data_IF_519885471453
#
_entry.id   IF_519885471453
#
_cell.length_a   1.000
_cell.length_b   1.000
_cell.length_c   1.000
_cell.angle_alpha   90.00
_cell.angle_beta   90.00
_cell.angle_gamma   90.00
#
_symmetry.space_group_name_H-M   'P 1'
#
loop_
_entity.id
_entity.type
_entity.pdbx_description
1 polymer ?
#
# COMPACT_ATOMS: atom_id res chain seq x y z
N UNK A 1 25.91 5.98 18.71
CA UNK A 1 27.04 6.55 19.84
C UNK A 1 26.11 6.64 21.48
N UNK A 2 24.91 6.43 21.20
CA UNK A 2 24.20 6.97 22.65
C UNK A 2 24.88 8.10 23.97
N UNK A 3 25.52 9.17 22.87
CA UNK A 3 26.10 9.90 23.48
C UNK A 3 24.92 11.70 23.57
N UNK A 4 24.44 11.88 24.49
CA UNK A 4 23.70 13.38 24.58
C UNK A 4 23.84 14.32 23.41
N UNK A 5 22.69 14.66 23.03
CA UNK A 5 22.81 15.58 22.05
C UNK A 5 22.43 16.64 22.28
N UNK A 6 22.77 18.18 22.12
CA UNK A 6 21.92 19.06 22.98
C UNK A 6 20.52 19.35 21.28
N UNK A 7 19.42 20.28 22.00
CA UNK A 7 18.37 20.34 20.39
C UNK A 7 18.95 21.43 19.75
N UNK A 8 20.01 22.59 20.27
CA UNK A 8 20.43 23.26 19.12
C UNK A 8 21.02 22.77 18.16
N UNK A 9 22.53 21.55 18.53
CA UNK A 9 23.03 20.87 17.91
C UNK A 9 21.92 19.58 16.52
N UNK A 10 20.99 19.33 17.24
CA UNK A 10 20.16 18.54 15.95
C UNK A 10 20.17 18.63 14.67
N UNK A 11 19.41 19.87 14.94
CA UNK A 11 19.74 20.99 13.09
C UNK A 11 21.16 20.43 12.11
N UNK A 12 22.45 21.33 13.04
CA UNK A 12 24.05 21.15 11.79
C UNK A 12 24.25 19.69 12.01
N UNK A 13 23.98 18.31 12.80
CA UNK A 13 24.20 17.37 13.04
C UNK A 13 23.35 16.50 11.82
N UNK A 14 22.09 16.19 12.10
CA UNK A 14 21.23 15.70 11.08
C UNK A 14 19.99 16.29 10.09
N UNK A 15 20.37 17.31 9.98
CA UNK A 15 19.67 18.17 8.94
C UNK A 15 20.10 17.32 7.48
N UNK A 16 21.59 17.90 7.41
CA UNK A 16 22.10 16.63 6.02
C UNK A 16 21.81 15.69 5.36
N UNK A 17 21.83 14.49 6.60
CA UNK A 17 21.26 12.98 6.78
C UNK A 17 19.84 13.27 6.23
N UNK A 18 19.03 14.14 6.87
CA UNK A 18 17.78 13.87 6.76
C UNK A 18 17.42 14.10 5.71
N UNK A 19 17.32 15.20 5.07
CA UNK A 19 17.28 15.90 3.75
C UNK A 19 17.51 15.07 2.72
N UNK A 20 18.99 13.83 2.95
CA UNK A 20 19.20 12.97 1.94
C UNK A 20 18.13 11.80 1.92
N UNK A 21 18.00 11.68 2.83
CA UNK A 21 17.18 10.37 3.39
C UNK A 21 15.72 10.39 3.60
N UNK A 22 15.06 11.09 2.76
CA UNK A 22 13.88 11.64 2.68
C UNK A 22 13.35 12.04 1.51
N UNK A 23 12.11 12.31 1.37
CA UNK A 23 11.29 12.90 -0.08
C UNK A 23 11.49 11.86 -1.19
N UNK A 24 11.94 12.03 -2.22
CA UNK A 24 11.92 11.54 -3.30
C UNK A 24 12.79 11.27 -3.62
N UNK A 25 13.49 10.25 -3.93
CA UNK A 25 14.93 9.45 -4.07
C UNK A 25 15.26 8.38 -4.47
N UNK A 26 16.51 7.85 -4.46
CA UNK A 26 16.72 6.79 -4.86
C UNK A 26 16.05 5.28 -4.34
N UNK A 27 16.18 4.48 -5.32
CA UNK A 27 15.11 3.41 -4.25
C UNK A 27 16.32 2.78 -3.59
N UNK A 28 15.91 3.13 -2.06
CA UNK A 28 16.60 2.38 -1.06
C UNK A 28 16.08 0.35 -1.09
N UNK A 29 16.99 -0.74 -1.33
CA UNK A 29 16.56 -2.05 -1.21
C UNK A 29 15.75 -3.00 -0.06
N UNK A 30 16.82 -1.93 1.28
CA UNK A 30 16.09 -2.11 2.36
C UNK A 30 14.87 -1.64 2.89
N UNK A 31 14.14 -0.74 2.74
CA UNK A 31 12.66 -0.05 2.76
C UNK A 31 11.91 -0.70 1.44
N UNK A 32 12.76 -1.29 0.19
CA UNK A 32 11.62 -1.33 -0.48
C UNK A 32 11.45 -3.11 -0.82
N UNK A 33 11.86 -3.84 0.35
CA UNK A 33 11.67 -5.51 0.54
C UNK A 33 12.53 -5.99 0.30
N UNK A 34 14.04 -5.48 -0.25
CA UNK A 34 15.08 -6.11 -1.16
C UNK A 34 14.60 -5.54 -2.58
N UNK A 35 13.96 -4.95 -2.91
CA UNK A 35 14.19 -4.96 -4.01
C UNK A 35 15.24 -3.32 -5.00
N UNK A 36 16.33 -3.84 -5.07
CA UNK A 36 17.33 -3.32 -6.45
C UNK A 36 17.01 -3.10 -8.18
N UNK A 37 16.24 -2.29 -8.53
CA UNK A 37 15.61 -2.06 -9.75
C UNK A 37 16.82 -1.93 -10.84
N UNK A 38 18.50 -2.08 -10.53
CA UNK A 38 19.61 -2.44 -11.03
C UNK A 38 19.63 -3.78 -11.69
N UNK A 39 19.15 -4.68 -10.83
CA UNK A 39 19.35 -5.94 -10.34
C UNK A 39 17.73 -6.84 -10.19
N UNK A 40 17.11 -6.69 -10.73
CA UNK A 40 16.06 -7.03 -10.86
C UNK A 40 15.77 -8.91 -11.45
N UNK A 41 15.58 -9.86 -10.35
CA UNK A 41 15.47 -11.00 -10.68
C UNK A 41 14.20 -11.44 -11.73
N UNK A 42 14.19 -11.90 -12.49
CA UNK A 42 13.09 -13.05 -13.18
C UNK A 42 13.88 -14.47 -13.74
N UNK A 43 12.65 -15.48 -13.64
CA UNK A 43 12.82 -16.58 -14.28
C UNK A 43 12.94 -16.44 -15.64
N UNK A 44 13.65 -17.26 -16.11
CA UNK A 44 13.28 -17.48 -17.68
C UNK A 44 13.31 -19.53 -17.65
N UNK A 45 12.21 -19.51 -18.18
CA UNK A 45 12.04 -21.13 -18.65
C UNK A 45 13.15 -21.89 -19.90
N UNK A 46 13.97 -22.55 -19.51
CA UNK A 46 14.77 -22.62 -20.68
C UNK A 46 14.58 -24.66 -21.44
N UNK A 47 15.01 -25.02 -21.86
CA UNK A 47 14.81 -26.41 -22.11
C UNK A 47 16.10 -27.16 -22.27
N UNK A 48 16.64 -28.39 -21.53
CA UNK A 48 18.33 -28.68 -21.32
C UNK A 48 18.11 -29.52 -22.93
N UNK A 49 19.30 -28.94 -23.36
CA UNK A 49 19.60 -29.62 -24.74
C UNK A 49 20.71 -30.80 -24.39
N UNK A 50 21.15 -31.29 -22.94
CA UNK A 50 22.00 -32.26 -22.97
C UNK A 50 21.07 -33.16 -21.41
N UNK A 51 21.77 -34.14 -20.68
CA UNK A 51 21.50 -34.89 -19.64
C UNK A 51 22.14 -33.87 -18.39
N UNK A 52 21.29 -34.10 -17.66
CA UNK A 52 22.20 -33.54 -16.31
C UNK A 52 22.77 -34.20 -15.65
N UNK A 53 23.48 -33.89 -15.04
CA UNK A 53 24.14 -34.66 -13.69
C UNK A 53 23.21 -35.01 -12.79
N UNK A 54 23.18 -37.11 -12.66
CA UNK A 54 22.16 -36.85 -11.32
C UNK A 54 22.73 -36.25 -9.83
N UNK A 55 21.24 -35.91 -9.42
CA UNK A 55 21.81 -35.00 -8.13
C UNK A 55 20.86 -36.29 -6.77
N UNK A 56 20.90 -35.81 -5.33
CA UNK A 56 20.35 -36.30 -4.19
C UNK A 56 19.19 -35.50 -3.86
N UNK A 57 18.14 -36.43 -3.51
CA UNK A 57 17.25 -35.97 -3.43
C UNK A 57 16.46 -36.99 -2.18
N UNK A 58 14.83 -36.22 -1.72
CA UNK A 58 14.07 -37.11 -0.86
C UNK A 58 13.58 -37.66 -2.19
N UNK A 59 12.45 -39.04 -1.11
CA UNK A 59 11.67 -40.00 -1.99
C UNK A 59 10.32 -38.88 -2.42
N UNK A 60 9.83 -38.03 -1.71
CA UNK A 60 8.90 -36.99 -1.78
C UNK A 60 9.46 -36.33 -3.19
N UNK A 61 10.41 -35.78 -3.38
CA UNK A 61 10.74 -34.97 -3.91
C UNK A 61 11.04 -35.71 -5.97
N UNK A 62 11.97 -36.68 -5.74
CA UNK A 62 12.17 -36.96 -6.23
C UNK A 62 10.96 -37.91 -7.57
N UNK A 63 9.81 -38.44 -7.09
CA UNK A 63 8.38 -38.65 -6.90
C UNK A 63 7.86 -37.69 -7.84
N UNK A 64 8.27 -36.56 -7.05
CA UNK A 64 7.16 -35.02 -7.47
C UNK A 64 8.25 -34.23 -8.90
N UNK A 65 9.29 -34.37 -8.99
CA UNK A 65 10.21 -34.32 -9.76
C UNK A 65 9.34 -34.88 -11.37
N UNK A 66 9.55 -36.45 -10.91
CA UNK A 66 8.99 -37.62 -12.13
C UNK A 66 7.47 -37.15 -12.23
N UNK A 67 6.79 -36.94 -11.64
CA UNK A 67 5.26 -36.82 -11.87
C UNK A 67 5.11 -35.85 -12.78
N UNK A 68 5.96 -34.44 -12.37
CA UNK A 68 6.12 -33.13 -13.26
C UNK A 68 6.80 -33.33 -15.22
N UNK A 69 7.87 -33.63 -14.90
CA UNK A 69 8.57 -33.97 -16.28
C UNK A 69 8.47 -35.09 -16.91
N UNK A 70 8.17 -36.05 -16.31
CA UNK A 70 7.42 -37.33 -16.95
C UNK A 70 8.52 -38.44 -17.73
N UNK A 71 8.68 -38.39 -19.01
CA UNK A 71 9.47 -39.17 -19.40
C UNK A 71 10.99 -38.77 -19.66
N UNK A 72 11.31 -37.04 -19.02
CA UNK A 72 12.36 -36.78 -19.22
C UNK A 72 12.99 -35.96 -17.85
N UNK A 73 12.91 -37.06 -16.88
CA UNK A 73 13.25 -37.43 -15.68
C UNK A 73 13.23 -38.68 -15.43
N UNK A 74 14.55 -39.11 -14.88
CA UNK A 74 14.83 -40.55 -14.41
C UNK A 74 15.18 -40.55 -12.56
N UNK A 75 14.52 -41.10 -11.79
CA UNK A 75 14.55 -41.53 -10.50
C UNK A 75 14.82 -43.19 -10.27
N UNK A 76 15.65 -43.19 -9.22
CA UNK A 76 16.09 -44.46 -8.55
C UNK A 76 16.51 -44.36 -7.24
N UNK A 77 16.73 -45.33 -6.11
CA UNK A 77 16.54 -45.49 -5.14
C UNK A 77 18.17 -46.22 -4.52
N UNK A 78 18.98 -45.53 -4.02
CA UNK A 78 20.48 -45.77 -3.36
C UNK A 78 20.12 -46.70 -2.49
N UNK A 79 21.88 -47.36 -2.15
CA UNK A 79 22.17 -48.34 -0.84
C UNK A 79 21.77 -47.99 0.53
N UNK A 80 21.74 -46.58 0.52
CA UNK A 80 21.56 -45.95 1.73
C UNK A 80 20.06 -45.22 2.03
N UNK A 81 18.88 -45.66 1.19
CA UNK A 81 18.33 -44.63 1.29
C UNK A 81 17.72 -43.33 0.68
N UNK A 82 18.96 -43.20 -0.13
CA UNK A 82 18.88 -41.37 -0.76
C UNK A 82 18.19 -41.83 -2.14
N UNK A 83 17.43 -41.03 -2.94
CA UNK A 83 17.09 -40.98 -4.52
C UNK A 83 17.73 -40.56 -4.64
N UNK A 84 18.18 -40.69 -6.54
CA UNK A 84 18.72 -39.98 -7.25
C UNK A 84 18.10 -39.83 -8.58
N UNK A 85 17.87 -38.30 -9.02
CA UNK A 85 16.96 -37.81 -9.43
C UNK A 85 18.36 -37.47 -11.17
N UNK A 86 17.58 -37.17 -12.29
CA UNK A 86 18.57 -37.29 -13.76
C UNK A 86 17.73 -36.55 -14.79
N UNK A 87 17.75 -35.09 -14.61
CA UNK A 87 16.78 -34.87 -15.75
C UNK A 87 18.21 -34.96 -17.51
N UNK A 88 16.84 -35.36 -18.08
CA UNK A 88 17.36 -35.76 -19.14
C UNK A 88 17.30 -34.38 -20.55
N UNK A 89 17.88 -34.78 -21.48
CA UNK A 89 17.50 -33.62 -22.55
C UNK A 89 15.97 -33.70 -23.16
N UNK A 90 15.63 -32.26 -23.33
CA UNK A 90 14.33 -32.08 -23.33
C UNK A 90 13.69 -31.96 -22.01
N UNK A 91 13.66 -31.88 -21.02
CA UNK A 91 13.43 -31.29 -19.94
C UNK A 91 13.41 -29.71 -19.74
N UNK A 92 12.43 -29.36 -19.03
CA UNK A 92 12.27 -27.95 -18.83
C UNK A 92 12.94 -27.41 -16.93
N UNK A 93 13.83 -26.54 -17.40
CA UNK A 93 14.33 -25.63 -16.25
C UNK A 93 13.94 -24.04 -16.22
N UNK A 94 13.47 -23.72 -14.83
CA UNK A 94 13.39 -22.17 -15.06
C UNK A 94 14.94 -21.82 -13.73
N UNK A 95 15.74 -20.71 -14.50
CA UNK A 95 17.02 -20.03 -14.87
C UNK A 95 16.92 -19.00 -14.16
N UNK A 96 17.12 -18.15 -13.05
CA UNK A 96 17.58 -16.80 -12.93
C UNK A 96 18.04 -16.06 -13.60
N UNK A 97 17.84 -14.58 -13.96
CA UNK A 97 18.19 -13.73 -14.35
C UNK A 97 18.12 -12.30 -13.68
N UNK A 98 19.01 -11.38 -13.95
CA UNK A 98 19.16 -10.12 -13.71
C UNK A 98 18.31 -9.05 -14.71
N UNK A 99 17.61 -8.40 -14.40
CA UNK A 99 16.77 -7.41 -15.48
C UNK A 99 17.41 -6.00 -15.22
N UNK A 100 17.68 -5.02 -15.43
CA UNK A 100 18.09 -3.68 -15.67
C UNK A 100 16.53 -2.86 -15.53
N UNK A 101 15.71 -2.40 -14.82
CA UNK A 101 14.85 -1.66 -14.71
C UNK A 101 15.29 -0.01 -15.10
N UNK A 102 13.93 0.59 -15.47
CA UNK A 102 14.12 1.56 -15.59
C UNK A 102 13.72 2.88 -14.50
N UNK A 103 13.09 2.41 -13.85
CA UNK A 103 12.22 3.22 -12.52
C UNK A 103 13.19 3.22 -11.14
N UNK A 104 14.37 3.86 -11.20
CA UNK A 104 15.14 4.11 -10.14
C UNK A 104 14.92 4.75 -9.12
N UNK A 105 13.47 5.69 -9.00
CA UNK A 105 13.59 7.03 -8.29
C UNK A 105 12.20 6.81 -7.45
N UNK A 106 11.54 6.48 -6.61
CA UNK A 106 10.50 6.97 -5.73
C UNK A 106 10.34 7.87 -4.43
N UNK A 107 9.18 8.14 -3.62
CA UNK A 107 8.83 8.37 -2.68
C UNK A 107 8.62 7.59 -1.65
N UNK A 108 9.83 7.53 -0.80
CA UNK A 108 9.51 6.32 0.06
C UNK A 108 9.72 7.22 1.66
N UNK A 109 9.23 6.18 2.19
CA UNK A 109 9.47 6.67 3.83
C UNK A 109 10.69 7.53 4.15
N UNK A 110 10.70 8.38 5.21
CA UNK A 110 12.36 8.16 5.81
C UNK A 110 13.19 7.32 6.04
N UNK A 111 14.12 6.80 5.72
CA UNK A 111 15.18 6.09 6.33
C UNK A 111 15.34 6.12 7.70
N UNK A 112 15.26 4.75 8.07
CA UNK A 112 14.93 4.63 9.47
C UNK A 112 13.60 5.04 10.08
N UNK A 113 12.54 5.48 9.42
CA UNK A 113 11.18 4.94 9.99
C UNK A 113 11.02 3.48 10.43
N UNK A 114 10.43 3.10 11.64
CA UNK A 114 9.86 2.22 12.34
C UNK A 114 9.10 2.25 13.28
N UNK A 115 7.76 0.99 12.65
CA UNK A 115 6.71 1.04 13.65
C UNK A 115 6.88 0.98 14.94
N UNK A 116 7.92 0.38 15.47
CA UNK A 116 8.46 -0.17 16.85
C UNK A 116 8.29 1.34 17.56
N UNK A 117 9.62 2.15 17.46
CA UNK A 117 9.28 3.73 17.49
C UNK A 117 7.97 4.39 18.11
N UNK A 118 6.77 3.68 17.33
CA UNK A 118 5.91 4.46 17.93
C UNK A 118 5.11 3.52 19.08
N UNK A 119 5.67 2.28 19.66
CA UNK A 119 5.04 1.49 20.59
C UNK A 119 4.22 0.40 20.19
N UNK A 120 4.47 0.05 18.55
CA UNK A 120 3.74 -1.28 17.87
C UNK A 120 4.39 -2.32 18.90
N UNK A 121 4.24 -3.53 19.08
CA UNK A 121 4.85 -4.25 19.83
C UNK A 121 5.80 -5.25 18.00
N UNK A 122 6.98 -5.76 18.45
CA UNK A 122 7.61 -6.45 17.71
C UNK A 122 7.06 -7.82 17.27
N UNK A 123 6.10 -8.20 18.11
CA UNK A 123 5.41 -9.50 17.22
C UNK A 123 4.13 -9.01 16.76
N UNK A 124 3.36 -7.88 16.73
CA UNK A 124 2.75 -7.30 15.51
C UNK A 124 3.29 -6.79 14.48
N UNK A 125 4.70 -6.32 14.47
CA UNK A 125 5.32 -5.86 13.02
C UNK A 125 5.57 -7.31 12.55
N UNK A 126 6.22 -8.60 13.18
CA UNK A 126 6.44 -9.48 12.22
C UNK A 126 5.52 -10.25 12.19
N UNK A 127 3.71 -9.97 12.14
CA UNK A 127 2.95 -10.95 11.92
C UNK A 127 2.63 -10.33 10.46
N UNK A 128 2.33 -8.95 10.54
CA UNK A 128 1.27 -7.97 9.73
C UNK A 128 1.89 -7.95 8.42
N UNK A 129 1.40 -7.23 7.54
CA UNK A 129 1.64 -6.73 6.29
C UNK A 129 2.38 -4.91 6.59
N UNK A 130 3.48 -4.88 6.26
CA UNK A 130 3.47 -2.80 6.26
C UNK A 130 2.48 -2.03 5.82
N UNK A 131 1.58 -2.27 5.08
CA UNK A 131 0.36 -0.97 4.98
C UNK A 131 0.04 -0.96 6.35
N UNK A 132 -0.46 -2.37 7.62
CA UNK A 132 -1.06 -2.46 8.17
C UNK A 132 -0.39 -1.34 9.43
N UNK A 133 1.01 -1.59 9.71
CA UNK A 133 1.72 -0.96 10.16
C UNK A 133 1.51 0.56 10.18
N UNK A 134 1.49 1.19 8.89
CA UNK A 134 1.23 2.60 8.24
C UNK A 134 -0.28 3.02 9.09
N UNK A 135 -1.15 2.25 8.98
CA UNK A 135 -2.19 2.62 9.14
C UNK A 135 -2.59 2.70 10.80
N UNK A 136 -1.72 1.66 11.76
CA UNK A 136 -2.32 1.94 12.90
C UNK A 136 -1.43 3.27 13.57
N UNK A 137 0.28 3.29 12.93
CA UNK A 137 1.01 4.93 13.45
C UNK A 137 -0.08 5.87 12.92
N UNK A 138 -0.89 6.16 11.70
CA UNK A 138 -1.59 7.02 11.50
C UNK A 138 -2.73 7.58 11.96
N UNK A 139 -3.43 6.50 12.45
CA UNK A 139 -4.57 6.07 12.79
C UNK A 139 -4.34 6.76 14.36
N UNK A 140 -2.97 6.11 15.35
CA UNK A 140 -2.96 6.53 16.23
C UNK A 140 -2.82 8.06 16.39
N UNK A 141 -1.86 8.90 15.52
CA UNK A 141 -1.41 9.97 15.80
C UNK A 141 -3.00 11.07 15.05
N UNK A 142 -3.78 10.84 14.39
CA UNK A 142 -5.17 11.08 14.02
C UNK A 142 -5.67 10.94 14.92
N UNK A 143 -5.75 10.53 15.94
CA UNK A 143 -6.39 10.21 17.24
C UNK A 143 -6.15 11.29 18.14
N UNK A 144 -4.81 11.10 18.44
CA UNK A 144 -4.14 12.01 19.12
C UNK A 144 -4.03 13.91 18.89
N UNK A 145 -3.95 13.77 17.52
CA UNK A 145 -4.58 15.13 16.95
C UNK A 145 -5.67 15.92 17.16
N UNK A 146 -6.88 14.81 17.15
CA UNK A 146 -7.99 14.99 17.63
C UNK A 146 -8.63 14.93 19.25
N UNK A 147 -7.84 15.12 19.72
CA UNK A 147 -7.41 15.03 20.97
C UNK A 147 -7.61 13.79 22.03
N UNK A 148 -7.71 12.40 21.53
CA UNK A 148 -8.12 11.37 21.85
C UNK A 148 -6.90 10.93 22.41
N UNK A 149 -6.47 10.37 23.60
CA UNK A 149 -5.43 9.59 23.95
C UNK A 149 -5.49 8.26 24.30
N UNK A 150 -6.69 7.80 24.81
CA UNK A 150 -7.71 6.51 24.36
C UNK A 150 -8.46 6.16 23.76
N UNK A 151 -8.56 5.51 22.72
CA UNK A 151 -9.41 4.98 22.15
C UNK A 151 -10.47 4.81 22.51
N UNK A 152 -10.73 4.48 23.66
CA UNK A 152 -12.08 4.10 24.26
C UNK A 152 -12.49 4.82 24.77
N UNK A 153 -12.40 6.44 25.31
CA UNK A 153 -12.61 8.00 25.57
C UNK A 153 -14.11 7.63 24.67
N UNK A 154 -13.70 7.44 23.67
CA UNK A 154 -15.37 7.71 22.42
C UNK A 154 -16.43 6.97 23.12
N UNK A 155 -16.44 5.54 23.95
CA UNK A 155 -17.65 4.47 24.56
C UNK A 155 -18.15 5.54 25.54
N UNK A 156 -17.35 6.90 25.80
CA UNK A 156 -18.04 7.28 27.31
C UNK A 156 -19.65 8.42 26.45
N UNK A 157 -18.95 8.51 24.83
CA UNK A 157 -19.99 9.72 24.19
C UNK A 157 -20.92 8.77 23.04
N UNK A 158 -20.05 7.61 22.54
CA UNK A 158 -21.09 7.17 21.46
C UNK A 158 -21.47 5.78 22.07
N UNK A 159 -21.60 4.74 21.68
CA UNK A 159 -22.46 3.39 21.62
C UNK A 159 -21.15 2.52 20.38
N UNK A 160 -21.06 1.55 21.34
CA UNK A 160 -19.79 1.38 20.57
C UNK A 160 -20.25 0.49 19.17
N UNK A 161 -21.43 0.82 18.50
CA UNK A 161 -21.92 0.47 16.85
C UNK A 161 -22.07 2.08 16.24
N UNK A 162 -21.48 2.90 17.15
CA UNK A 162 -21.23 4.09 15.93
C UNK A 162 -20.12 4.66 16.24
N UNK A 163 -18.84 4.09 16.24
CA UNK A 163 -17.38 4.04 15.95
C UNK A 163 -17.02 3.19 14.84
N UNK A 164 -17.28 3.71 13.57
CA UNK A 164 -16.91 2.58 12.78
C UNK A 164 -15.58 3.09 11.88
N UNK A 165 -15.36 2.63 10.19
CA UNK A 165 -14.51 3.01 9.52
C UNK A 165 -14.56 2.83 8.24
N UNK A 166 -13.81 3.42 7.34
CA UNK A 166 -13.88 3.23 5.96
C UNK A 166 -12.71 3.23 5.29
N UNK A 167 -11.26 2.95 6.41
CA UNK A 167 -10.18 2.67 5.57
C UNK A 167 -10.34 1.62 4.38
N UNK A 168 -9.10 2.36 3.28
CA UNK A 168 -9.15 1.65 1.99
C UNK A 168 -7.57 1.51 1.40
N UNK A 169 -7.50 0.96 0.68
CA UNK A 169 -6.79 0.92 -0.30
C UNK A 169 -6.92 0.18 -1.77
N UNK A 170 -5.51 0.89 -2.96
CA UNK A 170 -5.53 0.37 -3.82
C UNK A 170 -5.84 -1.35 -4.03
N UNK A 171 -4.77 -1.43 -3.87
CA UNK A 171 -3.98 -2.93 -3.90
C UNK A 171 -4.17 -3.48 -2.39
N UNK A 172 -3.51 -2.68 -1.39
CA UNK A 172 -3.48 -3.43 -0.51
C UNK A 172 -2.99 -4.81 -0.12
N UNK A 173 -1.84 -5.20 1.17
CA UNK A 173 -1.11 -6.16 1.52
C UNK A 173 -0.02 -6.87 0.07
N UNK A 174 0.59 -5.23 -0.29
CA UNK A 174 1.12 -6.10 -1.48
C UNK A 174 2.53 -7.08 -1.19
N UNK A 175 3.05 -6.72 0.23
CA UNK A 175 4.45 -7.87 0.54
C UNK A 175 3.93 -9.47 0.62
N UNK A 176 2.36 -9.66 1.06
CA UNK A 176 1.87 -10.92 1.39
C UNK A 176 1.28 -11.15 0.24
N UNK A 177 0.95 -10.81 -0.46
CA UNK A 177 0.89 -10.52 -2.05
C UNK A 177 1.67 -11.50 -2.64
N UNK A 178 3.05 -10.40 -2.59
CA UNK A 178 4.37 -11.27 -3.34
C UNK A 178 4.51 -12.84 -2.28
N UNK A 179 4.31 -12.52 -0.78
CA UNK A 179 4.51 -14.06 -0.90
C UNK A 179 3.79 -14.96 -0.79
N UNK A 180 2.21 -15.02 -1.14
CA UNK A 180 1.48 -16.19 -1.48
C UNK A 180 1.91 -16.27 -2.67
N UNK A 181 2.05 -15.13 -3.68
CA UNK A 181 1.71 -16.02 -5.33
C UNK A 181 2.83 -15.93 -5.54
N UNK A 182 4.33 -15.36 -4.92
CA UNK A 182 5.68 -15.27 -6.05
C UNK A 182 6.21 -16.29 -5.13
N UNK A 183 6.69 -15.89 -3.35
CA UNK A 183 7.90 -16.70 -2.98
C UNK A 183 6.92 -18.26 -2.34
N UNK A 184 5.75 -18.43 -2.33
CA UNK A 184 5.28 -20.13 -2.20
C UNK A 184 5.04 -20.66 -3.34
N UNK A 185 4.88 -19.81 -4.34
CA UNK A 185 5.39 -20.90 -5.74
C UNK A 185 6.30 -21.21 -6.29
N UNK A 186 7.76 -20.40 -5.39
CA UNK A 186 9.24 -20.54 -5.19
C UNK A 186 9.64 -21.79 -4.48
N UNK A 187 8.01 -22.71 -3.86
CA UNK A 187 8.68 -22.90 -2.76
C UNK A 187 9.38 -22.69 -1.42
N UNK A 188 9.33 -20.94 -1.53
CA UNK A 188 9.98 -20.59 -0.08
C UNK A 188 8.77 -20.88 0.88
N UNK A 189 9.92 -21.00 2.42
CA UNK A 189 9.09 -20.12 3.66
C UNK A 189 8.06 -19.07 3.58
N UNK A 190 6.69 -19.02 4.17
CA UNK A 190 5.73 -18.07 4.12
C UNK A 190 4.55 -18.29 5.03
N UNK A 191 4.42 -17.76 5.63
CA UNK A 191 3.75 -17.88 7.16
C UNK A 191 2.28 -18.70 6.52
N UNK A 192 1.84 -19.57 7.27
CA UNK A 192 0.70 -20.24 7.36
C UNK A 192 -0.81 -19.09 6.98
N UNK A 193 -0.80 -18.23 7.38
CA UNK A 193 -1.98 -17.06 7.28
C UNK A 193 -1.79 -16.31 6.24
N UNK A 194 -0.48 -16.39 5.39
CA UNK A 194 -0.17 -14.86 4.56
C UNK A 194 -1.65 -14.17 3.61
N UNK A 195 -2.30 -15.63 3.64
CA UNK A 195 -3.59 -14.86 2.67
C UNK A 195 -4.40 -13.72 3.71
N UNK A 196 -4.55 -13.94 4.74
CA UNK A 196 -5.27 -13.43 5.47
C UNK A 196 -4.65 -11.48 5.11
N UNK A 197 -3.26 -11.78 5.48
CA UNK A 197 -3.13 -10.12 5.04
C UNK A 197 -2.78 -9.53 3.56
N UNK A 198 -3.29 -10.13 2.72
CA UNK A 198 -3.50 -9.90 1.00
C UNK A 198 -5.04 -8.71 1.13
N UNK A 199 -5.50 -8.82 2.34
CA UNK A 199 -6.81 -8.37 1.66
C UNK A 199 -6.67 -7.22 2.24
N UNK A 200 -7.69 -6.12 1.38
CA UNK A 200 -8.10 -4.88 1.92
C UNK A 200 -8.66 -4.35 3.39
N UNK A 201 -9.39 -5.27 3.39
CA UNK A 201 -10.14 -5.48 4.44
C UNK A 201 -9.16 -5.49 6.03
N UNK A 202 -8.37 -6.16 5.88
CA UNK A 202 -7.42 -6.88 6.65
C UNK A 202 -6.95 -5.15 7.58
N UNK A 203 -6.54 -4.45 6.61
CA UNK A 203 -5.64 -3.07 7.14
C UNK A 203 -6.78 -2.89 8.50
N UNK A 204 -8.32 -2.64 8.05
CA UNK A 204 -9.42 -2.19 8.97
C UNK A 204 -9.59 -2.94 10.22
N UNK A 205 -9.75 -4.26 10.00
CA UNK A 205 -9.21 -5.48 10.78
C UNK A 205 -8.34 -5.25 12.30
N UNK A 206 -6.77 -4.86 11.63
CA UNK A 206 -6.15 -4.66 12.67
C UNK A 206 -6.72 -3.31 13.18
N UNK A 207 -6.63 -2.44 12.71
CA UNK A 207 -7.01 -1.26 13.66
C UNK A 207 -8.16 -1.24 14.71
N UNK A 208 -8.82 -1.98 14.55
CA UNK A 208 -10.26 -2.06 15.50
C UNK A 208 -9.70 -3.25 16.89
N UNK A 209 -9.15 -4.81 16.00
CA UNK A 209 -8.42 -5.60 17.03
C UNK A 209 -7.65 -5.06 17.55
N UNK A 210 -6.60 -3.87 17.44
CA UNK A 210 -5.92 -3.26 18.46
C UNK A 210 -6.10 -2.02 19.28
N UNK A 211 -7.42 -1.12 18.73
CA UNK A 211 -7.27 0.17 18.96
C UNK A 211 -8.78 0.48 19.53
N UNK A 212 -9.74 -0.18 17.96
CA UNK A 212 -11.01 0.70 18.65
C UNK A 212 -11.59 -0.29 19.63
N UNK A 213 -11.80 -1.62 19.03
CA UNK A 213 -12.68 -2.49 19.80
C UNK A 213 -14.24 -2.07 19.16
N UNK A 214 -14.52 -1.32 18.17
CA UNK A 214 -16.11 -0.96 18.00
C UNK A 214 -16.60 -1.84 17.15
N UNK A 215 -18.07 -2.09 17.13
CA UNK A 215 -19.14 -2.93 16.57
C UNK A 215 -20.21 -2.33 15.49
N UNK A 216 -19.28 -0.53 15.30
CA UNK A 216 -19.92 -0.08 14.02
C UNK A 216 -19.32 -0.17 12.61
N UNK A 217 -20.03 0.52 11.91
CA UNK A 217 -20.22 0.23 10.68
C UNK A 217 -18.99 0.18 10.00
N UNK A 218 -18.44 -1.10 9.31
CA UNK A 218 -16.67 -1.50 8.61
C UNK A 218 -17.25 -1.37 7.26
N UNK A 219 -16.53 -0.39 5.83
CA UNK A 219 -17.00 -0.39 4.33
C UNK A 219 -14.80 -0.31 4.06
N UNK A 220 -14.70 -1.36 3.82
CA UNK A 220 -13.18 -1.10 3.28
C UNK A 220 -13.37 -0.62 1.45
N UNK A 221 -13.12 0.13 1.23
CA UNK A 221 -13.26 0.49 -0.22
C UNK A 221 -11.66 0.64 -0.69
N UNK A 222 -12.12 0.78 -2.42
CA UNK A 222 -10.94 0.40 -3.53
C UNK A 222 -11.34 1.21 -4.48
N UNK A 223 -10.88 2.57 -4.42
CA UNK A 223 -11.07 3.42 -5.45
C UNK A 223 -9.88 3.99 -6.43
N UNK A 224 -8.64 2.80 -6.38
CA UNK A 224 -7.49 2.73 -6.49
C UNK A 224 -6.98 4.26 -6.29
N UNK A 225 -6.38 5.14 -7.44
CA UNK A 225 -5.62 6.22 -6.77
C UNK A 225 -6.65 7.36 -6.21
N UNK A 226 -8.12 6.95 -6.31
CA UNK A 226 -9.02 8.19 -5.64
C UNK A 226 -9.39 7.42 -3.96
N UNK A 227 -8.99 6.11 -3.39
CA UNK A 227 -10.04 5.78 -2.25
C UNK A 227 -9.72 6.29 -1.26
N UNK A 228 -8.72 7.14 -1.09
CA UNK A 228 -8.88 8.13 0.04
C UNK A 228 -10.08 9.13 0.42
N UNK A 229 -10.06 9.90 -1.31
CA UNK A 229 -11.56 10.62 -1.43
C UNK A 229 -12.88 10.24 -1.25
N UNK A 230 -13.45 8.52 -2.27
CA UNK A 230 -13.84 7.64 -1.11
C UNK A 230 -14.56 7.17 -0.11
N UNK A 231 -12.93 7.21 0.79
CA UNK A 231 -13.31 6.47 1.93
C UNK A 231 -13.89 7.72 3.18
N UNK A 232 -13.81 9.23 2.47
CA UNK A 232 -14.36 10.34 3.32
C UNK A 232 -15.80 10.39 2.61
N UNK A 233 -15.99 10.16 1.62
CA UNK A 233 -17.49 10.22 0.56
C UNK A 233 -18.38 9.24 1.64
N UNK A 234 -17.96 8.15 1.60
CA UNK A 234 -18.48 7.02 2.34
C UNK A 234 -19.04 7.14 4.12
N UNK A 235 -17.80 7.65 4.52
CA UNK A 235 -17.80 8.22 6.21
C UNK A 235 -18.74 9.13 6.34
N UNK A 236 -18.89 10.51 5.55
CA UNK A 236 -19.64 11.35 5.51
C UNK A 236 -21.59 10.93 5.33
N UNK A 237 -21.52 10.04 4.21
CA UNK A 237 -22.75 9.26 4.15
C UNK A 237 -23.25 8.49 5.30
N UNK A 238 -22.17 7.76 5.96
CA UNK A 238 -21.90 6.91 6.61
C UNK A 238 -22.81 8.08 8.11
N UNK A 239 -22.51 8.41 8.55
CA UNK A 239 -22.50 9.87 9.48
C UNK A 239 -23.87 10.31 9.44
N UNK A 240 -24.29 10.66 7.93
CA UNK A 240 -25.21 11.42 7.72
C UNK A 240 -26.85 10.84 7.58
N UNK A 241 -26.54 9.09 7.57
CA UNK A 241 -27.44 8.50 7.56
C UNK A 241 -27.71 7.40 9.21
N UNK A 242 -26.99 7.93 9.89
CA UNK A 242 -27.58 7.94 11.49
C UNK A 242 -26.77 6.53 11.79
N UNK A 243 -25.92 6.11 10.75
CA UNK A 243 -25.33 4.66 11.12
C UNK A 243 -24.13 4.85 12.31
N UNK A 244 -23.28 5.85 12.34
CA UNK A 244 -21.80 6.02 12.95
C UNK A 244 -22.07 7.68 13.38
N UNK A 245 -21.70 7.89 14.57
CA UNK A 245 -21.39 9.62 15.02
C UNK A 245 -19.81 9.62 15.04
N UNK A 246 -18.80 8.78 15.26
CA UNK A 246 -17.66 8.39 14.56
C UNK A 246 -16.90 7.79 13.60
N UNK A 247 -16.34 8.25 12.80
CA UNK A 247 -15.43 7.32 11.40
C UNK A 247 -14.38 7.93 11.37
N UNK A 248 -13.26 6.68 11.24
CA UNK A 248 -11.93 6.36 10.12
C UNK A 248 -12.23 6.50 9.28
N UNK A 249 -11.75 7.48 8.25
CA UNK A 249 -11.69 7.26 6.98
C UNK A 249 -10.06 7.49 6.51
N UNK A 250 -9.69 7.21 5.71
CA UNK A 250 -8.08 7.37 4.53
C UNK A 250 -7.80 6.58 3.88
N UNK A 251 -6.92 6.51 3.08
CA UNK A 251 -6.18 5.62 2.36
C UNK A 251 -4.88 5.02 2.85
N UNK A 252 -4.42 3.61 2.72
CA UNK A 252 -2.76 2.78 2.66
C UNK A 252 -2.39 2.37 1.69
N UNK A 253 -1.17 2.69 1.05
CA UNK A 253 -0.59 1.59 -0.08
C UNK A 253 1.02 1.97 0.01
N UNK A 254 1.57 0.66 -0.19
CA UNK A 254 2.71 0.69 -0.18
C UNK A 254 3.59 0.59 -1.26
N UNK A 255 4.89 0.36 -1.31
CA UNK A 255 5.79 0.19 -2.84
C UNK A 255 6.70 -0.83 -2.90
N UNK A 256 6.27 -1.75 -3.82
CA UNK A 256 7.06 -2.94 -3.95
C UNK A 256 7.38 -3.08 -5.77
N UNK A 257 8.02 -4.40 -5.88
CA UNK A 257 8.67 -3.86 -7.05
C UNK A 257 7.80 -4.47 -8.34
N UNK A 258 6.76 -5.03 -8.35
CA UNK A 258 5.50 -5.32 -8.72
C UNK A 258 4.70 -4.75 -9.41
N UNK A 259 4.52 -3.41 -8.55
CA UNK A 259 3.65 -2.19 -8.77
C UNK A 259 4.73 -1.80 -9.84
N UNK A 260 5.82 -1.36 -9.18
CA UNK A 260 6.78 -0.66 -10.21
C UNK A 260 7.14 -0.67 -11.52
N UNK A 261 7.14 -2.02 -12.06
CA UNK A 261 7.40 -2.75 -13.02
C UNK A 261 6.28 -2.68 -13.78
N UNK A 262 4.73 -2.32 -13.06
CA UNK A 262 3.54 -2.64 -13.92
C UNK A 262 2.86 -1.85 -14.29
N UNK A 263 3.09 -0.28 -13.33
CA UNK A 263 3.09 1.07 -13.83
C UNK A 263 3.96 1.23 -14.84
N UNK A 264 5.07 1.04 -14.89
CA UNK A 264 6.26 1.32 -15.73
C UNK A 264 5.89 0.63 -17.39
N UNK A 265 5.47 -0.26 -17.38
CA UNK A 265 4.82 -1.24 -18.29
C UNK A 265 3.34 -0.61 -18.62
N UNK A 266 2.46 0.54 -18.30
CA UNK A 266 1.40 0.79 -18.67
C UNK A 266 2.31 2.17 -19.20
N UNK A 267 3.14 2.52 -18.72
CA UNK A 267 3.53 3.78 -19.47
C UNK A 267 3.20 4.73 -17.93
N UNK A 268 2.60 4.76 -17.07
CA UNK A 268 2.30 5.74 -16.06
C UNK A 268 3.32 6.43 -15.52
N UNK A 269 4.36 5.43 -14.85
CA UNK A 269 5.47 5.96 -13.78
C UNK A 269 6.25 6.61 -14.92
N UNK A 270 6.99 7.56 -14.60
CA UNK A 270 8.03 8.76 -15.06
C UNK A 270 9.30 7.61 -15.40
N UNK A 271 10.36 7.51 -16.57
CA UNK A 271 11.40 6.88 -16.33
C UNK A 271 12.44 7.61 -15.89
N UNK A 272 13.10 6.77 -15.05
CA UNK A 272 14.35 7.95 -13.88
C UNK A 272 15.66 8.17 -14.91
N UNK A 273 15.96 6.46 -15.69
CA UNK A 273 17.06 7.16 -16.55
C UNK A 273 16.78 8.22 -17.86
N UNK A 274 15.56 8.44 -18.13
CA UNK A 274 15.63 9.31 -19.05
C UNK A 274 15.04 10.75 -18.57
N UNK A 275 14.97 11.02 -17.26
CA UNK A 275 15.20 12.53 -16.31
C UNK A 275 16.51 12.33 -16.12
N UNK A 276 16.84 11.29 -15.68
CA UNK A 276 18.62 11.54 -15.41
C UNK A 276 19.39 12.36 -16.37
N UNK A 277 19.47 11.44 -17.77
CA UNK A 277 19.77 11.75 -19.03
C UNK A 277 19.58 12.86 -19.83
N UNK A 278 18.50 13.94 -19.14
CA UNK A 278 17.68 15.09 -18.95
C UNK A 278 18.35 15.82 -18.14
N UNK A 279 19.49 15.81 -17.46
CA UNK A 279 20.03 16.54 -15.99
C UNK A 279 19.06 16.88 -15.16
N UNK A 280 18.15 15.68 -14.75
CA UNK A 280 17.23 15.80 -13.43
C UNK A 280 17.96 15.02 -12.42
N UNK A 281 17.51 15.55 -11.43
CA UNK A 281 17.81 15.36 -10.18
C UNK A 281 16.82 14.56 -9.40
N UNK A 282 16.44 13.28 -8.50
CA UNK A 282 15.76 12.61 -7.94
C UNK A 282 14.33 13.33 -7.41
N UNK A 283 14.63 14.62 -6.68
CA UNK A 283 13.74 15.32 -5.77
C UNK A 283 12.64 16.07 -6.81
N UNK A 284 13.05 16.38 -8.22
CA UNK A 284 12.81 17.39 -9.16
C UNK A 284 11.78 16.72 -10.29
N UNK A 285 11.97 15.14 -10.04
CA UNK A 285 11.38 14.17 -11.08
C UNK A 285 9.75 14.26 -11.17
N UNK A 286 9.24 14.44 -9.83
CA UNK A 286 7.73 15.07 -9.74
C UNK A 286 7.14 16.16 -10.04
N UNK A 287 6.89 16.11 -11.24
CA UNK A 287 6.53 18.15 -11.57
C UNK A 287 4.52 18.20 -12.58
N UNK A 288 3.90 18.16 -11.53
CA UNK A 288 2.63 18.18 -11.82
C UNK A 288 2.33 18.74 -12.97
N UNK A 289 3.03 19.96 -13.01
CA UNK A 289 1.93 21.21 -14.03
C UNK A 289 3.13 21.83 -14.92
N UNK A 290 4.20 21.06 -15.12
CA UNK A 290 5.58 21.12 -16.17
C UNK A 290 4.85 20.76 -17.76
N UNK A 291 5.54 21.50 -18.70
CA UNK A 291 5.25 21.59 -20.01
C UNK A 291 5.81 19.62 -20.36
N UNK A 292 7.00 19.91 -19.67
CA UNK A 292 8.17 18.34 -19.58
C UNK A 292 7.52 17.46 -19.37
N UNK A 293 6.41 17.24 -17.91
CA UNK A 293 5.96 16.20 -17.01
C UNK A 293 5.75 14.86 -18.44
N UNK A 294 6.11 13.53 -17.73
CA UNK A 294 6.05 12.42 -18.65
C UNK A 294 5.78 11.49 -17.56
N UNK A 295 4.81 11.52 -16.66
CA UNK A 295 4.67 10.49 -15.84
C UNK A 295 4.72 10.68 -14.26
N UNK A 296 3.96 10.11 -13.31
CA UNK A 296 3.94 10.34 -11.95
C UNK A 296 5.13 9.42 -11.34
N UNK A 297 5.50 9.93 -9.77
CA UNK A 297 6.29 9.48 -9.28
C UNK A 297 5.96 8.41 -8.27
N UNK A 298 6.01 7.05 -7.97
CA UNK A 298 5.60 6.68 -7.18
C UNK A 298 5.74 6.52 -6.11
N UNK A 299 5.04 6.57 -4.50
CA UNK A 299 5.73 6.07 -3.28
C UNK A 299 4.56 5.68 -2.25
N UNK A 300 5.00 5.45 -1.11
CA UNK A 300 4.44 4.95 -0.25
C UNK A 300 3.88 5.51 1.31
N UNK A 301 3.22 5.10 1.72
CA UNK A 301 2.51 5.29 2.73
C UNK A 301 0.83 5.46 3.06
N UNK A 302 0.34 6.12 4.04
CA UNK A 302 -1.23 6.04 5.12
C UNK A 302 -1.42 7.41 4.81
N UNK A 303 -2.36 7.71 5.20
CA UNK A 303 -3.15 9.40 5.51
C UNK A 303 -4.90 8.55 6.02
N UNK A 304 -4.96 9.46 7.36
CA UNK A 304 -6.49 8.46 7.90
C UNK A 304 -6.69 10.70 8.33
N UNK A 305 -7.93 10.51 8.27
CA UNK A 305 -8.66 11.89 8.70
C UNK A 305 -9.73 11.05 10.11
N UNK A 306 -10.30 11.56 11.32
CA UNK A 306 -11.24 11.15 11.71
C UNK A 306 -12.13 12.25 11.72
N UNK A 307 -13.87 11.87 11.73
CA UNK A 307 -14.75 12.04 11.34
C UNK A 307 -15.77 12.15 11.84
N UNK A 308 -16.78 13.12 12.24
CA UNK A 308 -17.78 13.29 13.47
C UNK A 308 -18.90 14.57 13.10
N UNK A 309 -20.15 13.73 13.33
CA UNK A 309 -21.33 14.79 13.36
C UNK A 309 -20.59 16.21 14.18
N UNK A 310 -21.00 17.38 13.63
CA UNK A 310 -20.76 18.43 14.34
C UNK A 310 -21.26 19.14 16.06
N UNK A 311 -22.55 18.41 15.58
CA UNK A 311 -22.93 18.00 17.20
C UNK A 311 -22.04 16.98 18.08
N UNK A 312 -21.56 16.01 17.34
CA UNK A 312 -21.10 15.05 18.37
C UNK A 312 -19.37 15.80 19.07
N UNK A 313 -18.78 16.48 17.73
CA UNK A 313 -17.45 17.02 17.81
C UNK A 313 -17.33 18.09 19.05
N UNK A 314 -18.79 18.69 19.06
CA UNK A 314 -19.06 20.07 20.15
C UNK A 314 -19.57 18.80 21.61
N UNK A 315 -20.22 18.09 21.31
CA UNK A 315 -20.14 17.02 22.74
C UNK A 315 -18.95 16.97 23.49
N UNK A 316 -18.01 16.04 22.37
CA UNK A 316 -16.70 15.51 23.11
C UNK A 316 -15.44 17.00 23.58
N UNK A 317 -16.00 18.03 22.65
CA UNK A 317 -14.57 19.28 22.94
C UNK A 317 -13.87 18.98 22.12
N UNK A 318 -13.70 18.15 21.09
CA UNK A 318 -12.65 17.71 19.98
C UNK A 318 -12.10 19.06 19.32
N UNK A 319 -11.01 18.98 18.92
CA UNK A 319 -10.68 19.85 17.90
C UNK A 319 -11.01 19.93 16.60
N UNK A 320 -11.94 21.25 15.58
CA UNK A 320 -12.25 20.72 14.96
C UNK A 320 -11.25 21.79 13.45
N UNK A 321 -10.90 21.00 12.43
CA UNK A 321 -10.36 21.31 11.64
C UNK A 321 -10.78 21.79 10.10
N UNK A 322 -11.76 21.68 10.34
CA UNK A 322 -12.61 21.97 8.87
C UNK A 322 -14.34 21.37 8.94
N UNK A 323 -14.64 21.67 7.67
CA UNK A 323 -16.15 21.20 7.68
C UNK A 323 -15.95 20.39 6.59
N UNK A 324 -16.47 19.33 6.33
CA UNK A 324 -16.32 18.46 4.92
C UNK A 324 -18.01 19.47 4.02
N UNK A 325 -18.05 20.50 3.50
CA UNK A 325 -19.14 20.92 3.16
C UNK A 325 -19.74 20.06 1.76
N UNK A 326 -19.00 19.28 1.18
CA UNK A 326 -19.36 18.53 0.23
C UNK A 326 -18.16 17.73 -0.39
N UNK A 327 -18.94 15.88 -0.37
CA UNK A 327 -18.07 15.33 -0.91
C UNK A 327 -19.55 14.19 -2.08
N UNK A 328 -18.38 13.48 -3.04
CA UNK A 328 -19.01 12.94 -3.86
C UNK A 328 -18.33 12.05 -4.93
N UNK A 329 -18.64 11.15 -5.46
CA UNK A 329 -17.84 10.37 -6.62
C UNK A 329 -18.65 10.34 -7.79
N UNK A 330 -17.66 10.39 -8.94
CA UNK A 330 -18.65 10.01 -10.28
C UNK A 330 -17.50 9.29 -11.21
N UNK A 331 -18.46 8.49 -12.13
CA UNK A 331 -18.06 7.85 -13.22
C UNK A 331 -17.47 8.82 -14.56
N UNK A 332 -16.89 8.20 -15.41
CA UNK A 332 -17.05 8.71 -16.40
C UNK A 332 -17.90 8.18 -18.10
N UNK A 333 -17.58 8.71 -18.92
CA UNK A 333 -18.15 8.23 -20.26
C UNK A 333 -18.42 6.20 -20.50
N UNK A 334 -18.57 6.02 -21.28
CA UNK A 334 -18.45 4.24 -22.01
C UNK A 334 -16.71 4.94 -22.74
N UNK A 335 -15.72 4.20 -22.56
CA UNK A 335 -15.04 3.86 -23.08
C UNK A 335 -13.94 2.18 -23.19
N UNK A 336 -12.95 2.37 -23.55
CA UNK A 336 -12.49 1.43 -23.32
C UNK A 336 -10.89 1.33 -23.35
N UNK A 337 -10.30 2.64 -22.41
CA UNK A 337 -9.22 2.57 -22.09
C UNK A 337 -9.38 3.14 -20.72
N UNK A 338 -9.29 1.96 -19.86
CA UNK A 338 -9.21 1.95 -18.13
C UNK A 338 -9.07 3.07 -17.22
N UNK A 339 -7.53 3.68 -17.73
CA UNK A 339 -6.21 4.53 -16.84
C UNK A 339 -6.99 5.83 -17.57
N UNK A 340 -8.07 6.01 -18.28
CA UNK A 340 -7.86 7.24 -19.27
C UNK A 340 -9.03 8.20 -18.03
N UNK A 341 -8.51 9.19 -17.59
CA UNK A 341 -9.50 10.11 -16.92
C UNK A 341 -10.05 11.22 -17.62
N UNK A 342 -11.24 10.85 -17.29
CA UNK A 342 -12.21 12.02 -17.66
C UNK A 342 -12.99 13.13 -16.85
N UNK A 343 -13.97 13.21 -17.00
CA UNK A 343 -14.67 14.67 -16.39
C UNK A 343 -15.98 14.48 -15.73
N UNK A 344 -16.56 13.04 -15.42
CA UNK A 344 -17.60 12.93 -14.79
C UNK A 344 -17.96 13.86 -13.26
N UNK A 345 -16.81 14.03 -12.67
CA UNK A 345 -16.70 14.94 -11.67
C UNK A 345 -17.49 16.67 -11.72
N UNK A 346 -16.89 17.04 -13.27
CA UNK A 346 -17.53 18.10 -13.39
C UNK A 346 -19.48 18.39 -12.98
N UNK A 347 -20.17 17.20 -13.42
CA UNK A 347 -21.26 17.06 -12.82
C UNK A 347 -21.53 17.81 -11.54
N UNK A 348 -20.48 17.58 -10.81
CA UNK A 348 -20.93 17.89 -8.95
C UNK A 348 -21.52 19.46 -9.14
N UNK A 349 -21.18 20.38 -9.95
CA UNK A 349 -21.51 21.56 -10.54
C UNK A 349 -22.34 21.77 -11.31
N UNK A 350 -23.43 21.01 -11.69
CA UNK A 350 -24.49 20.96 -12.79
C UNK A 350 -25.57 21.87 -12.16
N UNK A 351 -26.15 23.13 -12.78
CA UNK A 351 -27.06 24.02 -12.14
C UNK A 351 -27.71 24.00 -13.58
N UNK A 352 -29.06 24.01 -13.48
CA UNK A 352 -29.64 25.10 -14.39
C UNK A 352 -30.16 26.53 -13.54
N UNK A 353 -29.74 27.21 -14.36
CA UNK A 353 -30.10 28.88 -13.91
C UNK A 353 -31.10 29.16 -14.39
N UNK A 354 -32.46 29.63 -13.63
CA UNK A 354 -33.61 30.31 -14.17
C UNK A 354 -33.31 31.99 -14.15
N UNK A 355 -34.41 33.03 -14.95
CA UNK A 355 -33.87 34.18 -14.92
C UNK A 355 -34.24 34.65 -13.72
N UNK A 356 -34.24 33.84 -12.71
CA UNK A 356 -33.99 34.54 -11.05
C UNK A 356 -33.75 33.63 -10.27
N UNK A 357 -32.55 33.64 -9.53
CA UNK A 357 -31.69 32.85 -8.79
C UNK A 357 -32.93 32.14 -7.58
N UNK A 358 -32.87 30.68 -6.99
CA UNK A 358 -34.22 30.53 -6.00
C UNK A 358 -33.92 30.78 -4.87
N UNK A 359 -34.92 31.72 -4.24
CA UNK A 359 -34.85 32.23 -2.86
C UNK A 359 -34.28 31.50 -1.60
N UNK A 360 -33.80 29.74 -1.91
CA UNK A 360 -33.47 29.01 -0.86
C UNK A 360 -31.84 29.46 -1.23
N UNK A 361 -31.30 30.33 -1.57
CA UNK A 361 -29.94 30.45 -1.95
C UNK A 361 -29.66 31.87 -0.90
N UNK A 362 -30.73 32.64 -0.81
CA UNK A 362 -30.99 33.68 0.29
C UNK A 362 -30.84 33.10 2.13
N UNK A 363 -29.81 33.46 3.09
CA UNK A 363 -29.88 33.06 4.13
C UNK A 363 -30.96 33.39 4.58
N UNK A 364 -31.34 34.96 4.82
CA UNK A 364 -32.90 35.76 5.48
C UNK A 364 -34.02 35.10 5.20
N UNK A 365 -34.12 34.07 3.61
CA UNK A 365 -35.10 33.39 3.38
C UNK A 365 -35.30 31.95 4.50
N UNK A 366 -33.83 31.26 4.43
CA UNK A 366 -34.08 29.87 5.35
C UNK A 366 -34.23 30.41 6.37
#
# INVERSE_FOLDING_TARGET
TEEPVRDIDVKPRYEEYILAHTGIRLIEPELAGGYDPNSRTILREIQIEHDMEPFEASAEDALAFKSTNGENVDIWEGDSGSWSVRFHKGALIRVPMALRGDRLVAGLLPTGWDPTRYGIPDSVVKQVDMVVCYALVVTIEALVRSGITDPYELYQYFHVSEVGSTLGSGIGGTRAIQDVFKKRHLDAEVKGDAIQETFISTVQAWVNMLLMSGSGPVKPLVGACATAVLSIDAAVETIQAGKAEFMIAGGVEDFVQESSVEFGNMGATSNSLNEMARGRVPSEMCRPCTSTRNGFTEAQGAGVVTLMSASAALRMGVPIYGIIAMSGTATDKQGQSVPAPGQGVLTSVREISDEAPSRLLKFDYR
#
